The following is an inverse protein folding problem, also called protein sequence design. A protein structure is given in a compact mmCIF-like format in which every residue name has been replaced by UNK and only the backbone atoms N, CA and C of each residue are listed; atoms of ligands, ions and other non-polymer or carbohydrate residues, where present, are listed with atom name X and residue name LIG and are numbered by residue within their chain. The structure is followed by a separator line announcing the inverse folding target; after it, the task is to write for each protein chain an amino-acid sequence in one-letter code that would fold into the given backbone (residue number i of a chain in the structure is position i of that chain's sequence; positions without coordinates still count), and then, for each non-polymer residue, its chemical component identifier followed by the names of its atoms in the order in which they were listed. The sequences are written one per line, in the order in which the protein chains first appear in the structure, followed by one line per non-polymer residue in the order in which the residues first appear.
data_IF_256831426035
#
_entry.id   IF_256831426035
#
_cell.length_a   1.000
_cell.length_b   1.000
_cell.length_c   1.000
_cell.angle_alpha   90.00
_cell.angle_beta   90.00
_cell.angle_gamma   90.00
#
_symmetry.space_group_name_H-M   'P 1'
#
loop_
_entity.id
_entity.type
_entity.pdbx_description
1 polymer ?
#
# COMPACT_ATOMS: atom_id res chain seq x y z
N UNK A 1 -11.93 23.10 4.49
CA UNK A 1 -13.30 23.43 3.70
C UNK A 1 -13.16 21.83 2.93
N UNK A 2 -13.88 21.29 2.03
CA UNK A 2 -14.15 20.29 0.71
C UNK A 2 -12.96 20.10 -0.37
N UNK A 3 -12.36 19.78 -0.83
CA UNK A 3 -11.49 19.96 -2.19
C UNK A 3 -12.27 19.32 -3.32
N UNK A 4 -12.47 19.65 -4.54
CA UNK A 4 -12.88 18.75 -6.02
C UNK A 4 -11.79 18.17 -6.36
N UNK A 5 -11.32 16.92 -6.83
CA UNK A 5 -10.12 16.20 -7.49
C UNK A 5 -10.59 15.40 -8.72
N UNK A 6 -10.18 15.65 -9.78
CA UNK A 6 -9.83 15.01 -10.80
C UNK A 6 -9.74 13.50 -10.83
N UNK A 7 -9.54 12.85 -11.59
CA UNK A 7 -8.79 11.36 -11.75
C UNK A 7 -7.65 11.45 -11.26
N UNK A 8 -6.14 12.15 -11.69
CA UNK A 8 -5.28 12.18 -11.38
C UNK A 8 -4.75 12.52 -9.32
N UNK A 9 -5.81 13.35 -8.88
CA UNK A 9 -6.11 14.04 -7.82
C UNK A 9 -6.95 12.86 -6.87
N UNK A 10 -7.57 12.07 -7.72
CA UNK A 10 -8.54 11.19 -6.91
C UNK A 10 -7.24 9.54 -6.64
N UNK A 11 -6.57 9.47 -7.67
CA UNK A 11 -5.19 8.45 -7.48
C UNK A 11 -4.09 8.79 -6.13
N UNK A 12 -3.77 9.90 -6.77
CA UNK A 12 -2.79 10.53 -5.77
C UNK A 12 -3.53 10.87 -4.40
N UNK A 13 -4.49 10.86 -4.01
CA UNK A 13 -5.03 11.30 -2.61
C UNK A 13 -5.80 10.29 -2.03
N UNK A 14 -5.72 8.91 -2.76
CA UNK A 14 -6.05 7.46 -2.29
C UNK A 14 -4.25 7.13 -1.66
N UNK A 15 -3.20 7.65 -2.68
CA UNK A 15 -2.10 6.68 -2.18
C UNK A 15 -1.65 7.63 -0.84
N UNK A 16 -1.99 9.11 -1.00
CA UNK A 16 -1.94 9.92 0.36
C UNK A 16 -2.50 9.40 1.49
N UNK A 17 -3.67 8.55 1.53
CA UNK A 17 -4.37 8.01 2.44
C UNK A 17 -3.80 6.96 2.89
N UNK A 18 -3.46 6.13 2.16
CA UNK A 18 -2.49 4.62 2.46
C UNK A 18 -1.26 4.91 3.17
N UNK A 19 -0.66 5.57 2.72
CA UNK A 19 1.25 6.56 3.36
C UNK A 19 1.13 6.79 4.47
N UNK A 20 -0.15 7.72 4.65
CA UNK A 20 -0.26 9.04 5.20
C UNK A 20 -0.51 8.21 6.75
N UNK A 21 -1.33 7.28 6.35
CA UNK A 21 -2.28 6.56 8.07
C UNK A 21 -1.17 6.30 9.24
N UNK A 22 -1.68 6.57 10.48
CA UNK A 22 -1.18 6.23 11.65
C UNK A 22 -1.49 5.79 12.69
N UNK A 23 -2.98 5.53 12.37
CA UNK A 23 -4.15 4.20 12.90
C UNK A 23 -4.97 3.97 12.84
N UNK A 24 -6.03 4.17 11.75
CA UNK A 24 -6.69 3.64 10.91
C UNK A 24 -7.01 3.60 9.67
N UNK A 25 -7.46 2.72 8.97
CA UNK A 25 -7.92 2.74 7.27
C UNK A 25 -9.41 2.39 6.85
N UNK A 26 -9.64 2.66 6.46
CA UNK A 26 -11.51 2.45 6.19
C UNK A 26 -11.53 2.36 4.36
N UNK A 27 -11.93 1.52 3.84
CA UNK A 27 -11.76 1.51 2.63
C UNK A 27 -13.13 0.89 2.73
N UNK A 28 -13.98 1.51 1.51
CA UNK A 28 -15.65 1.15 0.85
C UNK A 28 -15.41 1.52 -0.09
N UNK A 29 -15.75 0.26 -0.76
CA UNK A 29 -15.88 -0.39 -2.81
C UNK A 29 -16.63 -1.00 -2.75
N UNK A 30 -17.04 -1.01 -3.94
CA UNK A 30 -17.89 -2.20 -4.37
C UNK A 30 -16.97 -3.22 -4.61
N UNK A 31 -16.10 -3.16 -5.24
CA UNK A 31 -14.85 -4.24 -5.88
C UNK A 31 -13.93 -4.22 -5.59
N UNK A 32 -13.72 -5.22 -5.10
CA UNK A 32 -12.42 -5.84 -4.50
C UNK A 32 -11.17 -6.37 -5.55
N UNK A 33 -10.86 -5.16 -6.31
CA UNK A 33 -10.21 -5.08 -7.26
C UNK A 33 -8.95 -4.64 -7.19
N UNK A 34 -7.38 -4.78 -6.77
CA UNK A 34 -6.68 -3.73 -6.42
C UNK A 34 -5.96 -3.65 -7.64
N UNK A 35 -5.16 -2.19 -8.03
CA UNK A 35 -4.76 -2.00 -9.46
C UNK A 35 -3.08 -2.11 -8.29
N UNK A 36 -2.01 -2.41 -9.08
CA UNK A 36 -0.60 -2.97 -8.68
C UNK A 36 0.01 -1.94 -8.36
N UNK A 37 -0.45 -0.77 -8.62
CA UNK A 37 -0.02 0.57 -8.36
C UNK A 37 -0.41 0.68 -6.55
N UNK A 38 -1.82 0.14 -6.49
CA UNK A 38 -1.93 1.00 -4.91
C UNK A 38 -1.33 -0.33 -3.72
N UNK A 39 -1.60 -2.09 -4.52
CA UNK A 39 -0.74 -2.79 -3.78
C UNK A 39 0.03 -2.84 -3.30
N UNK A 40 1.46 -2.40 -3.77
CA UNK A 40 1.89 -1.58 -2.73
C UNK A 40 2.09 -1.08 -1.37
N UNK A 41 1.53 0.10 -1.69
CA UNK A 41 0.72 0.85 -0.74
C UNK A 41 -0.49 0.55 0.44
N UNK A 42 -0.91 -0.67 -0.13
CA UNK A 42 -1.51 -1.85 0.95
C UNK A 42 -0.70 -2.77 1.84
N UNK A 43 -0.08 -3.47 1.40
CA UNK A 43 0.93 -3.93 1.65
C UNK A 43 2.05 -2.72 2.59
N UNK A 44 2.32 -2.15 2.32
CA UNK A 44 3.05 -0.74 3.45
C UNK A 44 2.33 -0.56 4.41
N UNK A 45 1.10 -0.10 4.22
CA UNK A 45 -0.01 0.77 5.43
C UNK A 45 -0.16 -0.81 6.11
N UNK A 46 -0.57 -2.27 5.57
CA UNK A 46 -0.89 -2.85 7.07
C UNK A 46 0.59 -4.04 7.54
N UNK A 47 1.81 -3.38 6.95
CA UNK A 47 2.88 -3.63 8.13
C UNK A 47 3.21 -2.55 8.96
N UNK A 48 2.36 -1.72 8.68
CA UNK A 48 2.20 -0.72 10.55
C UNK A 48 1.50 -1.48 11.12
N UNK A 49 1.35 -1.00 12.25
CA UNK A 49 0.60 -1.63 13.59
C UNK A 49 -1.11 -0.12 13.13
N UNK A 50 -1.35 -0.43 12.46
CA UNK A 50 -2.59 0.42 12.43
C UNK A 50 -3.87 -0.30 11.64
N UNK A 51 -5.31 -0.49 12.47
CA UNK A 51 -6.80 -0.57 11.71
C UNK A 51 -7.21 -0.21 10.96
N UNK A 52 -6.45 -1.59 9.56
CA UNK A 52 -7.39 -1.71 8.00
C UNK A 52 -8.24 -2.33 8.13
N UNK A 53 -9.46 -1.64 7.42
CA UNK A 53 -10.56 -2.82 7.31
C UNK A 53 -11.07 -1.92 6.03
N UNK A 54 -11.66 -3.43 5.35
CA UNK A 54 -12.15 -3.15 3.77
C UNK A 54 -13.53 -3.68 4.23
N UNK A 55 -14.64 -2.66 3.36
CA UNK A 55 -15.90 -3.29 3.16
C UNK A 55 -16.01 -3.13 2.00
N UNK A 56 -16.67 -4.17 1.12
CA UNK A 56 -16.47 -4.59 -0.29
C UNK A 56 -18.66 -5.59 -0.88
N UNK A 57 -18.54 -5.41 -2.06
CA UNK A 57 -20.42 -5.87 -2.09
C UNK A 57 -19.98 -7.71 -2.07
N UNK A 58 -21.01 -7.81 -1.07
CA UNK A 58 -20.89 -9.48 -1.49
C UNK A 58 -22.03 -9.51 -2.88
N UNK A 59 -21.06 -9.73 -3.96
CA UNK A 59 -22.12 -10.20 -4.93
C UNK A 59 -22.20 -11.02 -5.51
N UNK A 60 -21.83 -12.17 -4.84
CA UNK A 60 -22.01 -13.96 -5.60
C UNK A 60 -21.08 -14.00 -6.86
N UNK A 61 -19.85 -13.79 -7.24
CA UNK A 61 -19.42 -13.55 -8.54
C UNK A 61 -19.39 -15.40 -8.72
N UNK A 62 -18.88 -15.16 -10.44
CA UNK A 62 -18.69 -16.23 -11.23
C UNK A 62 -17.47 -17.14 -11.21
N UNK A 63 -17.46 -18.21 -11.02
CA UNK A 63 -16.37 -18.93 -10.47
C UNK A 63 -14.77 -18.53 -10.95
N UNK A 64 -14.16 -18.02 -11.90
CA UNK A 64 -13.08 -17.29 -12.18
C UNK A 64 -13.23 -15.78 -11.63
N UNK A 65 -14.37 -15.16 -11.37
CA UNK A 65 -14.04 -13.78 -10.47
C UNK A 65 -13.93 -13.94 -8.92
N UNK A 66 -14.41 -15.42 -8.65
CA UNK A 66 -14.38 -15.84 -7.34
C UNK A 66 -13.12 -16.20 -6.86
N UNK A 67 -12.49 -17.01 -7.87
CA UNK A 67 -10.74 -17.00 -7.78
C UNK A 67 -10.25 -16.24 -7.82
N UNK A 68 -9.93 -15.22 -8.82
CA UNK A 68 -9.23 -13.90 -8.72
C UNK A 68 -9.40 -13.29 -7.81
N UNK A 69 -11.13 -13.04 -6.85
CA UNK A 69 -11.50 -12.33 -5.50
C UNK A 69 -10.54 -12.95 -4.37
N UNK A 70 -10.56 -14.24 -3.88
CA UNK A 70 -9.97 -15.07 -3.59
C UNK A 70 -8.02 -14.76 -3.64
N UNK A 71 -7.52 -14.10 -4.95
CA UNK A 71 -6.51 -14.05 -4.43
C UNK A 71 -6.16 -12.44 -4.19
N UNK A 72 -6.99 -11.76 -4.39
CA UNK A 72 -6.54 -10.42 -3.91
C UNK A 72 -7.07 -10.50 -2.27
N UNK A 73 -7.75 -11.29 -1.82
CA UNK A 73 -8.27 -11.66 -0.18
C UNK A 73 -7.04 -12.17 0.45
N UNK A 74 -6.08 -13.64 -0.64
CA UNK A 74 -4.65 -13.53 0.22
C UNK A 74 -3.89 -12.70 0.38
N UNK A 75 -3.59 -12.22 -0.68
CA UNK A 75 -3.11 -10.80 -0.26
C UNK A 75 -3.10 -10.09 0.84
N UNK A 76 -4.04 -9.63 1.23
CA UNK A 76 -4.56 -8.93 2.17
C UNK A 76 -4.61 -9.48 3.41
N UNK A 77 -4.70 -10.71 3.48
CA UNK A 77 -4.27 -11.90 4.86
C UNK A 77 -3.43 -11.57 5.17
N UNK A 78 -2.48 -11.01 4.88
CA UNK A 78 -0.99 -10.90 5.14
C UNK A 78 -0.45 -9.94 5.81
N UNK A 79 -1.52 -8.90 5.87
CA UNK A 79 -1.60 -7.24 5.72
C UNK A 79 -2.49 -6.89 6.92
N UNK A 80 -2.93 -7.89 8.26
CA UNK A 80 -3.80 -7.58 9.26
C UNK A 80 -4.94 -6.65 8.69
N UNK A 81 -5.63 -6.93 7.80
CA UNK A 81 -7.07 -5.76 6.96
C UNK A 81 -8.11 -7.04 7.86
N UNK A 82 -8.97 -6.19 8.03
CA UNK A 82 -10.05 -6.53 8.24
C UNK A 82 -11.11 -6.61 7.09
N UNK A 83 -11.68 -7.76 6.67
CA UNK A 83 -11.89 -8.15 5.62
C UNK A 83 -13.67 -8.19 6.36
N UNK A 84 -14.25 -7.20 5.32
CA UNK A 84 -16.17 -7.13 5.91
C UNK A 84 -16.97 -7.38 4.06
N UNK A 85 -18.15 -7.99 3.98
CA UNK A 85 -18.89 -7.62 3.30
C UNK A 85 -20.47 -7.41 3.05
N UNK A 86 -20.90 -6.54 2.30
CA UNK A 86 -22.68 -6.69 2.17
C UNK A 86 -23.18 -6.58 0.72
N UNK A 87 -24.27 -6.81 1.22
CA UNK A 87 -25.18 -6.57 -0.30
C UNK A 87 -25.67 -4.80 -0.83
N UNK A 88 -25.99 -4.86 -1.96
CA UNK A 88 -26.31 -3.62 -2.91
C UNK A 88 -25.01 -2.63 -2.48
N UNK A 89 -23.85 -3.32 -2.24
CA UNK A 89 -22.62 -1.53 -1.66
C UNK A 89 -22.68 -1.32 -3.16
N UNK A 90 -22.55 -0.04 -2.99
CA UNK A 90 -21.94 1.06 -4.84
C UNK A 90 -21.26 2.46 -3.89
N UNK A 91 -21.31 2.13 -2.79
CA UNK A 91 -20.76 3.71 -2.24
C UNK A 91 -19.38 3.66 -2.58
N UNK A 92 -18.65 4.09 -3.31
CA UNK A 92 -16.58 4.39 -2.90
C UNK A 92 -16.47 4.99 -1.88
N UNK A 93 -15.80 5.04 -0.54
CA UNK A 93 -15.34 5.91 0.19
C UNK A 93 -14.26 5.61 0.93
N UNK A 94 -12.76 6.25 0.63
CA UNK A 94 -11.52 5.66 1.52
C UNK A 94 -11.07 6.83 2.47
N UNK A 95 -10.46 6.51 3.68
CA UNK A 95 -10.64 6.98 4.75
C UNK A 95 -9.24 6.85 5.75
N UNK A 96 -8.53 7.43 6.09
CA UNK A 96 -7.85 7.60 7.51
C UNK A 96 -8.16 8.41 8.95
N UNK A 97 -7.77 8.54 9.86
CA UNK A 97 -8.12 9.18 10.87
C UNK A 97 -7.99 10.83 10.61
N UNK A 98 -7.06 11.46 9.56
CA UNK A 98 -7.17 12.61 9.52
C UNK A 98 -7.96 13.36 7.94
N UNK A 99 -8.42 12.52 6.98
CA UNK A 99 -9.48 12.49 5.69
C UNK A 99 -9.73 11.65 5.51
N UNK A 100 -10.77 12.15 4.68
CA UNK A 100 -11.55 11.02 3.83
C UNK A 100 -11.87 11.28 1.99
N UNK A 101 -12.23 10.42 1.43
CA UNK A 101 -12.37 10.65 0.21
C UNK A 101 -13.41 9.82 -0.50
N UNK A 102 -14.38 11.06 -0.89
CA UNK A 102 -15.91 10.50 -1.71
C UNK A 102 -15.36 10.50 -2.98
N UNK A 103 -15.85 9.35 -3.72
CA UNK A 103 -15.61 9.64 -5.77
C UNK A 103 -16.20 8.68 -6.17
N UNK A 104 -16.27 8.40 -7.62
CA UNK A 104 -16.23 8.16 -8.52
C UNK A 104 -15.61 6.47 -8.39
N UNK A 105 -14.17 7.08 -8.42
CA UNK A 105 -13.35 6.12 -8.81
C UNK A 105 -13.80 4.43 -7.78
N UNK A 106 -13.13 3.60 -8.83
CA UNK A 106 -12.76 2.20 -8.54
C UNK A 106 -11.41 2.28 -8.22
N UNK A 107 -10.55 1.37 -6.99
CA UNK A 107 -9.36 1.15 -6.98
C UNK A 107 -9.09 -0.14 -7.74
N UNK A 108 -9.68 0.05 -9.18
CA UNK A 108 -8.54 -0.52 -10.31
C UNK A 108 -8.43 0.17 -11.44
N UNK A 109 -7.29 -0.56 -11.69
CA UNK A 109 -6.24 0.36 -12.84
C UNK A 109 -6.89 0.77 -13.94
N UNK A 110 -7.90 0.15 -14.65
CA UNK A 110 -8.93 0.77 -15.40
C UNK A 110 -9.50 2.10 -15.34
N UNK A 111 -9.65 2.11 -14.14
CA UNK A 111 -10.28 3.60 -13.44
C UNK A 111 -9.60 4.89 -13.32
N UNK A 112 -8.20 4.24 -13.36
CA UNK A 112 -6.96 5.57 -13.08
C UNK A 112 -6.40 6.18 -14.38
N UNK A 113 -6.67 4.70 -15.89
CA UNK A 113 -5.81 5.33 -17.16
C UNK A 113 -7.29 5.58 -17.61
N UNK A 114 -8.19 5.20 -17.93
CA UNK A 114 -9.39 5.41 -18.89
C UNK A 114 -10.36 5.85 -18.69
N UNK A 115 -11.14 6.10 -17.32
CA UNK A 115 -11.87 7.18 -16.91
C UNK A 115 -11.81 8.37 -16.30
N UNK A 116 -12.45 9.42 -16.74
CA UNK A 116 -12.83 10.42 -15.92
C UNK A 116 -13.82 10.71 -14.34
N UNK A 117 -12.65 10.51 -13.79
CA UNK A 117 -13.43 9.89 -12.35
C UNK A 117 -13.26 11.30 -11.26
N UNK A 118 -14.20 11.64 -10.45
CA UNK A 118 -14.72 13.06 -9.97
C UNK A 118 -14.53 12.65 -8.19
N UNK A 119 -13.87 13.38 -7.76
CA UNK A 119 -13.97 12.83 -6.31
C UNK A 119 -14.20 14.39 -5.41
N UNK A 120 -13.97 14.41 -3.99
CA UNK A 120 -14.33 15.21 -3.11
C UNK A 120 -13.19 15.05 -2.19
N UNK A 121 -12.55 15.40 -1.73
CA UNK A 121 -11.25 15.52 -0.07
C UNK A 121 -11.73 15.98 0.67
N UNK A 122 -11.67 15.38 2.53
CA UNK A 122 -12.34 16.27 3.23
C UNK A 122 -11.28 15.76 3.80
N UNK A 123 -10.64 16.78 4.97
CA UNK A 123 -9.45 16.73 5.95
C UNK A 123 -10.42 16.98 7.15
N UNK A 124 -10.07 16.52 8.00
CA UNK A 124 -10.72 16.74 9.71
C UNK A 124 -10.38 18.07 10.18
N UNK A 125 -9.27 18.50 10.03
CA UNK A 125 -7.94 19.33 10.57
C UNK A 125 -8.68 20.55 9.53
N UNK A 126 -9.52 20.88 8.46
CA UNK A 126 -10.11 21.75 7.73
C UNK A 126 -11.99 21.89 8.01
N UNK A 127 -12.54 20.72 7.91
CA UNK A 127 -13.70 20.02 8.24
C UNK A 127 -14.07 19.01 8.91
N UNK A 128 -14.21 19.20 10.46
CA UNK A 128 -14.05 18.29 11.16
C UNK A 128 -15.67 18.04 11.08
N UNK A 129 -16.54 18.40 10.90
CA UNK A 129 -18.03 18.37 10.95
C UNK A 129 -18.36 17.32 9.93
N UNK A 130 -17.95 17.58 8.58
CA UNK A 130 -18.28 17.15 7.18
C UNK A 130 -17.57 15.36 7.16
N UNK A 131 -16.07 15.29 7.92
CA UNK A 131 -15.40 14.42 8.33
C UNK A 131 -16.46 13.54 8.99
N UNK A 132 -16.65 13.84 10.17
CA UNK A 132 -17.23 13.12 11.32
C UNK A 132 -18.92 12.54 10.46
N UNK A 133 -19.69 13.36 9.79
CA UNK A 133 -21.07 13.26 8.91
C UNK A 133 -20.47 11.81 8.30
N UNK A 134 -19.22 11.64 7.45
CA UNK A 134 -18.80 11.44 6.49
C UNK A 134 -18.61 9.70 6.84
N UNK A 135 -17.99 9.69 8.47
CA UNK A 135 -17.13 9.01 9.29
C UNK A 135 -18.77 8.09 10.04
N UNK A 136 -19.64 9.07 9.83
CA UNK A 136 -21.05 8.08 10.69
C UNK A 136 -21.85 7.14 10.06
N UNK A 137 -21.23 7.58 8.11
CA UNK A 137 -22.64 6.84 7.42
C UNK A 137 -21.16 5.53 7.18
N UNK A 138 -20.07 5.67 6.99
CA UNK A 138 -18.98 4.60 6.89
C UNK A 138 -19.40 3.48 8.40
N UNK A 139 -19.65 3.76 9.19
CA UNK A 139 -19.85 3.27 10.31
C UNK A 139 -21.13 2.62 10.50
N UNK A 140 -22.20 2.99 9.49
CA UNK A 140 -23.99 2.39 9.81
C UNK A 140 -23.56 1.07 9.00
N UNK A 141 -22.57 1.56 7.23
CA UNK A 141 -22.39 0.70 6.42
C UNK A 141 -21.02 -0.74 6.89
N UNK A 142 -20.80 -0.21 7.67
CA UNK A 142 -20.02 -1.40 8.78
C UNK A 142 -20.75 -2.34 9.87
N UNK A 143 -21.62 -1.64 10.64
CA UNK A 143 -22.44 -2.50 11.29
C UNK A 143 -23.71 -3.24 10.69
N UNK A 144 -23.51 -2.70 9.61
CA UNK A 144 -24.84 -3.51 8.25
C UNK A 144 -24.09 -4.92 7.61
N UNK A 145 -22.61 -4.54 7.46
CA UNK A 145 -21.52 -5.39 6.93
C UNK A 145 -21.69 -6.78 7.81
N UNK A 146 -21.12 -7.98 7.07
CA UNK A 146 -20.81 -9.23 7.32
C UNK A 146 -19.25 -9.13 7.65
N UNK A 147 -18.37 -10.42 8.90
CA UNK A 147 -17.13 -10.32 8.40
C UNK A 147 -17.08 -11.10 7.21
N UNK A 148 -15.90 -11.31 6.49
CA UNK A 148 -15.70 -12.21 5.71
C UNK A 148 -14.50 -13.54 6.09
N UNK A 149 -14.62 -14.51 5.66
CA UNK A 149 -13.83 -15.94 6.14
C UNK A 149 -12.36 -15.52 6.09
N UNK A 150 -11.77 -14.86 5.08
CA UNK A 150 -10.81 -14.63 5.22
C UNK A 150 -9.93 -12.77 6.27
N UNK A 151 -11.07 -12.62 6.97
CA UNK A 151 -10.60 -11.53 7.85
C UNK A 151 -10.19 -12.45 9.67
N UNK A 152 -8.66 -12.74 9.34
CA UNK A 152 -8.66 -13.69 10.55
C UNK A 152 -8.50 -12.79 11.85
N UNK A 153 -9.18 -13.80 13.13
CA UNK A 153 -9.22 -13.11 14.33
C UNK A 153 -7.53 -14.13 14.91
N UNK A 154 -6.72 -13.39 14.24
CA UNK A 154 -5.33 -13.48 15.28
C UNK A 154 -5.55 -12.74 17.08
N UNK A 155 -6.10 -13.75 17.51
CA UNK A 155 -6.03 -13.87 18.76
C UNK A 155 -4.27 -14.13 19.56
N UNK A 156 -3.60 -12.71 19.33
CA UNK A 156 -2.51 -12.47 20.46
C UNK A 156 -2.41 -12.92 21.73
N UNK A 157 -2.67 -14.64 21.51
CA UNK A 157 -2.77 -14.99 23.49
C UNK A 157 -1.42 -14.57 23.88
N UNK A 158 -1.38 -13.45 24.53
CA UNK A 158 -0.22 -12.78 25.36
C UNK A 158 -0.57 -13.27 26.78
N UNK A 159 0.23 -14.31 26.90
CA UNK A 159 0.29 -14.99 28.13
C UNK A 159 0.82 -14.35 29.08
N UNK A 160 0.26 -13.62 30.17
CA UNK A 160 0.72 -12.93 30.64
C UNK A 160 1.88 -13.58 31.86
N UNK A 161 3.29 -13.78 31.49
CA UNK A 161 4.32 -13.71 32.56
C UNK A 161 4.65 -12.31 33.01
N UNK A 162 4.50 -11.98 34.69
CA UNK A 162 4.69 -10.76 35.21
C UNK A 162 6.12 -10.31 34.78
N UNK A 163 6.71 -9.01 34.69
CA UNK A 163 8.22 -9.38 34.87
C UNK A 163 8.99 -9.58 35.93
N UNK A 164 10.33 -9.67 35.95
CA UNK A 164 11.39 -9.44 37.06
C UNK A 164 12.86 -9.36 36.28
N UNK A 165 13.20 -7.86 36.35
CA UNK A 165 14.68 -7.27 36.44
C UNK A 165 15.45 -6.98 35.57
N UNK A 166 16.04 -6.80 35.27
CA UNK A 166 17.16 -6.41 34.15
C UNK A 166 18.69 -6.24 35.05
N UNK A 167 19.65 -6.55 33.61
CA UNK A 167 21.25 -6.03 34.03
C UNK A 167 21.66 -5.60 32.36
N UNK A 168 22.59 -4.53 32.82
CA UNK A 168 23.33 -4.29 31.65
C UNK A 168 25.06 -5.08 31.61
N UNK A 169 25.42 -4.58 30.68
CA UNK A 169 25.74 -3.73 29.62
C UNK A 169 25.94 -3.89 28.40
N UNK A 170 26.49 -3.52 26.96
CA UNK A 170 27.72 -3.12 26.38
C UNK A 170 27.61 -2.69 25.45
N UNK A 171 28.53 -1.68 25.27
CA UNK A 171 29.24 -1.13 23.94
C UNK A 171 29.82 -1.63 23.03
N UNK A 172 29.46 -1.60 21.69
CA UNK A 172 30.63 -1.71 20.35
C UNK A 172 29.95 -0.88 19.47
N UNK A 173 31.16 -0.06 18.91
CA UNK A 173 31.19 1.18 18.08
C UNK A 173 31.58 0.33 16.43
N UNK A 174 31.22 1.24 15.43
CA UNK A 174 31.64 0.48 14.52
C UNK A 174 30.80 -0.38 13.25
N UNK A 175 30.67 0.17 11.97
CA UNK A 175 29.69 -0.70 11.42
C UNK A 175 27.90 -0.53 11.62
N UNK A 176 27.49 -1.02 12.18
CA UNK A 176 26.16 -1.13 11.92
C UNK A 176 25.28 0.02 12.07
N UNK A 177 25.35 1.07 12.84
CA UNK A 177 24.91 1.93 12.71
C UNK A 177 24.88 3.06 11.86
N UNK A 178 26.43 3.16 11.18
CA UNK A 178 26.71 3.83 10.04
C UNK A 178 25.94 3.35 8.71
N UNK A 179 26.11 2.30 8.61
CA UNK A 179 24.99 1.69 7.47
C UNK A 179 23.72 1.88 7.88
N UNK A 180 22.94 2.09 8.99
CA UNK A 180 21.38 2.48 9.04
C UNK A 180 21.55 3.83 9.52
N UNK A 181 22.02 4.68 9.63
CA UNK A 181 22.51 6.03 9.53
C UNK A 181 22.22 7.04 7.74
N UNK A 182 22.84 6.11 6.76
CA UNK A 182 23.17 6.16 5.58
C UNK A 182 22.43 5.32 4.35
N UNK A 183 21.30 4.70 5.45
CA UNK A 183 19.90 4.11 4.45
C UNK A 183 18.76 5.33 4.73
N UNK A 184 19.18 5.63 6.40
CA UNK A 184 17.89 6.29 6.90
C UNK A 184 18.08 7.84 6.50
N UNK A 185 18.91 8.47 4.99
CA UNK A 185 18.64 10.02 4.85
C UNK A 185 17.83 10.11 3.97
N UNK A 186 17.26 11.40 4.19
CA UNK A 186 15.36 11.82 3.53
C UNK A 186 15.45 11.67 2.29
N UNK A 187 16.97 11.63 1.51
CA UNK A 187 17.12 12.11 -0.54
C UNK A 187 17.18 10.75 -1.03
N UNK A 188 16.34 10.55 -2.20
CA UNK A 188 16.25 9.59 -2.95
C UNK A 188 16.61 8.46 -2.94
N UNK A 189 15.27 7.69 -2.92
CA UNK A 189 14.90 6.19 -2.27
C UNK A 189 15.58 5.20 -3.37
N UNK A 190 15.47 5.26 -4.59
CA UNK A 190 15.86 4.09 -5.52
C UNK A 190 17.02 4.62 -6.97
N UNK A 191 17.61 3.69 -7.44
CA UNK A 191 18.75 3.77 -8.30
C UNK A 191 18.12 2.39 -9.87
N UNK A 192 18.65 3.44 -10.99
CA UNK A 192 18.77 2.95 -11.82
C UNK A 192 19.17 1.53 -12.48
N UNK A 193 18.83 0.42 -12.47
CA UNK A 193 19.44 -0.91 -12.66
C UNK A 193 20.37 -1.05 -14.10
N UNK A 194 20.41 0.06 -14.42
CA UNK A 194 21.51 0.12 -16.06
C UNK A 194 22.61 0.73 -15.39
N UNK A 195 22.79 1.94 -14.95
CA UNK A 195 23.57 2.70 -14.40
C UNK A 195 23.90 3.09 -13.09
N UNK A 196 22.97 2.58 -12.19
CA UNK A 196 23.51 3.14 -10.54
C UNK A 196 22.99 4.81 -10.33
N UNK A 197 22.49 5.53 -11.79
CA UNK A 197 21.99 6.77 -11.25
C UNK A 197 20.79 6.80 -10.33
N UNK A 198 20.76 7.64 -9.15
CA UNK A 198 19.71 7.87 -8.32
C UNK A 198 18.50 8.26 -9.19
N UNK A 199 17.40 7.86 -8.54
CA UNK A 199 16.19 8.33 -9.46
C UNK A 199 15.23 8.52 -7.99
N UNK A 200 14.32 9.75 -7.82
CA UNK A 200 13.79 10.57 -7.43
C UNK A 200 12.48 9.68 -7.33
N UNK A 201 11.52 9.29 -8.16
CA UNK A 201 9.98 8.98 -8.25
C UNK A 201 10.84 7.73 -9.61
N UNK A 202 9.59 6.65 -9.45
CA UNK A 202 10.04 5.51 -10.66
C UNK A 202 8.22 5.83 -11.01
N UNK A 203 8.52 6.49 -12.79
CA UNK A 203 7.29 6.04 -13.22
C UNK A 203 6.82 4.76 -14.03
N UNK A 204 6.25 3.93 -12.93
CA UNK A 204 6.29 2.66 -13.37
C UNK A 204 7.71 1.74 -13.58
N UNK A 205 8.73 2.38 -13.89
CA UNK A 205 9.51 1.77 -14.35
C UNK A 205 11.40 2.07 -13.83
N UNK A 206 12.05 1.11 -13.84
CA UNK A 206 13.25 0.59 -12.80
C UNK A 206 14.45 1.16 -13.75
N UNK A 207 14.16 1.92 -14.43
CA UNK A 207 15.60 2.78 -15.03
C UNK A 207 15.53 4.65 -14.94
N UNK A 208 16.21 4.84 -15.15
CA UNK A 208 16.50 6.58 -15.11
C UNK A 208 16.02 6.62 -16.56
N UNK A 209 15.32 7.80 -16.99
CA UNK A 209 15.06 7.96 -18.63
C UNK A 209 15.69 8.15 -19.69
N UNK A 210 16.86 8.01 -19.20
CA UNK A 210 18.03 8.33 -20.51
C UNK A 210 18.70 6.67 -20.47
N UNK A 211 18.27 5.76 -19.83
CA UNK A 211 18.41 4.30 -20.05
C UNK A 211 17.07 3.51 -20.32
N UNK A 212 15.93 3.92 -19.81
CA UNK A 212 14.70 4.01 -20.36
C UNK A 212 14.27 4.00 -21.72
N UNK A 213 15.31 5.46 -22.49
CA UNK A 213 14.92 5.88 -23.81
C UNK A 213 15.74 4.84 -25.08
N UNK A 214 16.90 4.24 -24.58
CA UNK A 214 17.67 3.20 -24.92
C UNK A 214 16.58 1.45 -24.88
N UNK A 215 16.41 1.24 -23.48
CA UNK A 215 15.74 0.06 -23.63
C UNK A 215 14.05 0.11 -24.40
N UNK A 216 13.41 1.29 -24.34
CA UNK A 216 12.13 1.36 -24.84
C UNK A 216 11.93 0.98 -26.30
N UNK A 217 12.92 0.90 -27.02
CA UNK A 217 13.60 0.78 -28.23
C UNK A 217 13.54 -0.96 -28.83
N UNK A 218 13.75 -2.00 -27.62
CA UNK A 218 14.08 -3.15 -27.46
C UNK A 218 12.94 -3.74 -26.72
N UNK A 219 12.36 -3.06 -25.86
CA UNK A 219 11.50 -3.61 -24.93
C UNK A 219 11.27 -5.01 -23.81
N UNK A 220 12.89 -5.14 -23.85
CA UNK A 220 13.15 -7.07 -23.25
C UNK A 220 13.29 -6.57 -22.12
N UNK A 221 12.17 -6.69 -20.94
CA UNK A 221 11.77 -7.02 -19.78
C UNK A 221 13.11 -8.01 -19.21
N UNK A 222 13.58 -8.86 -19.63
CA UNK A 222 14.40 -9.78 -19.35
C UNK A 222 15.54 -10.09 -19.23
N UNK A 223 16.04 -8.77 -19.93
CA UNK A 223 17.37 -8.46 -19.97
C UNK A 223 18.36 -8.57 -19.06
N UNK A 224 19.49 -8.78 -19.00
CA UNK A 224 20.13 -8.46 -17.44
C UNK A 224 20.56 -7.36 -16.75
N UNK A 225 20.30 -6.51 -16.27
CA UNK A 225 20.80 -5.10 -16.16
C UNK A 225 21.50 -5.54 -14.73
N UNK A 226 22.30 -4.35 -14.32
CA UNK A 226 23.99 -4.39 -13.57
C UNK A 226 23.69 -4.18 -11.70
N UNK A 227 22.34 -3.39 -11.76
CA UNK A 227 22.25 -2.93 -9.80
C UNK A 227 20.99 -3.55 -9.35
N UNK A 228 20.93 -3.18 -8.71
CA UNK A 228 19.56 -3.06 -7.68
C UNK A 228 18.89 -1.96 -7.80
N UNK A 229 17.52 -1.72 -7.60
CA UNK A 229 17.05 -0.86 -7.65
C UNK A 229 16.61 -0.35 -6.05
N UNK A 230 16.85 -0.59 -5.19
CA UNK A 230 16.81 -0.47 -4.09
C UNK A 230 17.97 0.83 -2.89
N UNK A 231 19.13 -0.71 -2.88
CA UNK A 231 20.28 -0.87 -2.47
C UNK A 231 21.65 0.09 -3.48
N UNK A 232 21.33 -0.10 -4.67
CA UNK A 232 21.90 0.52 -5.64
C UNK A 232 23.44 -0.12 -5.95
N UNK A 233 23.76 -1.59 -5.30
CA UNK A 233 24.57 -2.10 -5.46
C UNK A 233 24.36 -3.09 -6.75
N UNK A 234 25.61 -3.82 -7.13
CA UNK A 234 26.01 -4.31 -8.42
C UNK A 234 24.97 -6.00 -8.12
N UNK A 235 24.60 -5.66 -8.89
CA UNK A 235 23.23 -7.32 -8.90
C UNK A 235 22.76 -7.77 -10.18
N UNK A 236 22.96 -8.83 -10.71
CA UNK A 236 21.84 -9.85 -11.82
C UNK A 236 20.25 -9.15 -11.70
N UNK A 237 20.07 -8.13 -11.78
CA UNK A 237 18.51 -8.06 -11.98
C UNK A 237 17.83 -7.68 -13.81
N UNK A 238 16.87 -7.62 -13.81
CA UNK A 238 15.88 -7.74 -14.88
C UNK A 238 14.73 -6.67 -14.57
N UNK A 239 14.29 -5.92 -16.01
CA UNK A 239 13.18 -5.31 -15.59
C UNK A 239 11.66 -5.27 -14.79
N UNK A 240 11.87 -6.61 -15.04
CA UNK A 240 10.63 -7.64 -14.43
C UNK A 240 11.18 -7.99 -12.70
N UNK A 241 12.76 -8.25 -13.07
CA UNK A 241 13.21 -8.60 -11.05
C UNK A 241 14.11 -7.52 -11.06
N UNK A 242 13.63 -6.05 -10.43
CA UNK A 242 14.85 -5.61 -10.70
C UNK A 242 15.36 -4.88 -8.99
N UNK A 243 15.21 -6.52 -8.21
CA UNK A 243 16.04 -6.65 -6.84
C UNK A 243 16.80 -7.57 -6.74
N UNK A 244 17.86 -7.44 -5.99
CA UNK A 244 18.68 -8.24 -5.65
C UNK A 244 18.40 -9.32 -4.73
N UNK A 245 18.86 -10.51 -4.47
CA UNK A 245 18.48 -11.83 -3.87
C UNK A 245 18.37 -11.04 -2.40
N UNK A 246 18.81 -10.40 -1.51
CA UNK A 246 18.86 -9.62 -0.59
C UNK A 246 17.56 -9.01 -0.45
N UNK A 247 17.37 -7.66 -0.86
CA UNK A 247 16.27 -6.61 -1.17
C UNK A 247 15.35 -7.58 -1.22
N UNK A 248 15.25 -8.67 -2.04
CA UNK A 248 14.41 -9.48 -2.51
C UNK A 248 13.88 -10.40 -1.24
N UNK A 249 14.58 -11.00 -0.56
CA UNK A 249 14.01 -11.76 0.66
C UNK A 249 13.66 -10.80 1.67
N UNK A 250 14.04 -9.26 1.85
CA UNK A 250 14.12 -8.43 2.73
C UNK A 250 12.48 -8.47 3.17
N UNK A 251 12.05 -7.77 1.58
CA UNK A 251 10.78 -7.82 1.23
C UNK A 251 10.16 -9.01 1.62
N UNK A 252 10.07 -9.96 1.51
CA UNK A 252 9.58 -11.53 0.90
C UNK A 252 9.19 -12.02 2.68
N UNK A 253 10.17 -11.65 3.49
CA UNK A 253 10.07 -12.28 4.87
C UNK A 253 9.55 -11.47 5.81
N UNK A 254 8.91 -9.75 5.65
CA UNK A 254 8.69 -9.10 6.06
C UNK A 254 9.05 -8.17 7.74
N UNK A 255 10.79 -8.15 7.54
CA UNK A 255 11.85 -7.68 8.51
C UNK A 255 11.10 -6.46 8.71
N UNK A 256 9.95 -5.98 10.03
CA UNK A 256 10.38 -4.78 10.34
C UNK A 256 11.40 -4.06 10.75
N UNK A 257 12.12 -2.92 10.72
CA UNK A 257 12.69 -1.99 10.69
C UNK A 257 12.60 -0.74 10.66
#
# INVERSE_FOLDING_TARGET
MARILDTQNCSAEISNLLNGAEKEIIFVTPYLKISPSFQGHFVFAGSKNISMTIIYRDDNPAEKELERLNEEKKLLKNSNVKLRKTKNLHAKCYMNESAAILTSMNLYQFSQENNYELGILVKKGEDEELYNQIRQEIQKIYSLSQPDEYSTPKKVTIEKKAPAKAAPPEKSEGGFFSFITKILSPDTRYYCIRCRQKISETDGHSLCGNCYREWSRYKNSNYTEKYCLICGEKANTTYNRPLCDECFKTQRYGYNF
#
